data_IF_294334201152
#
_entry.id   IF_294334201152
#
_cell.length_a   1.000
_cell.length_b   1.000
_cell.length_c   1.000
_cell.angle_alpha   90.00
_cell.angle_beta   90.00
_cell.angle_gamma   90.00
#
_symmetry.space_group_name_H-M   'P 1'
#
loop_
_entity.id
_entity.type
_entity.pdbx_description
1 polymer ?
#
# COMPACT_ATOMS: atom_id res chain seq x y z
N UNK A 1 -12.15 9.96 -13.70
CA UNK A 1 -11.45 9.28 -12.57
C UNK A 1 -12.07 8.88 -11.69
N UNK A 2 -12.05 7.07 -11.74
CA UNK A 2 -12.51 6.36 -10.82
C UNK A 2 -11.96 6.47 -9.14
N UNK A 3 -12.35 6.83 -8.44
CA UNK A 3 -11.78 6.42 -6.97
C UNK A 3 -12.29 4.77 -6.56
N UNK A 4 -11.40 4.39 -6.19
CA UNK A 4 -11.64 3.16 -5.83
C UNK A 4 -11.78 3.48 -4.24
N UNK A 5 -12.96 2.51 -4.00
CA UNK A 5 -13.45 2.49 -2.71
C UNK A 5 -12.92 1.18 -1.79
N UNK A 6 -11.65 1.10 -1.43
CA UNK A 6 -11.25 -0.05 -0.50
C UNK A 6 -12.00 -0.25 0.90
N UNK A 7 -12.35 -1.05 0.90
CA UNK A 7 -12.74 -1.59 2.11
C UNK A 7 -11.76 -1.12 2.99
N UNK A 8 -11.87 -0.22 4.13
CA UNK A 8 -11.25 0.61 5.29
C UNK A 8 -10.98 -0.60 6.44
N UNK A 9 -11.34 -1.89 6.21
CA UNK A 9 -11.58 -2.68 7.53
C UNK A 9 -10.22 -3.63 7.11
N UNK A 10 -10.07 -4.09 5.95
CA UNK A 10 -9.46 -4.95 5.06
C UNK A 10 -8.07 -3.54 4.82
N UNK A 11 -7.99 -2.84 5.11
CA UNK A 11 -7.13 -1.90 4.53
C UNK A 11 -5.97 -1.86 5.75
N UNK A 12 -7.03 -1.43 7.00
CA UNK A 12 -6.27 -1.18 8.34
C UNK A 12 -6.00 -2.78 8.93
N UNK A 13 -6.62 -4.18 8.49
CA UNK A 13 -5.99 -5.16 8.95
C UNK A 13 -4.49 -5.38 8.45
N UNK A 14 -4.68 -5.16 6.97
CA UNK A 14 -3.54 -5.50 6.43
C UNK A 14 -2.18 -4.60 6.77
N UNK A 15 -2.52 -3.50 7.07
CA UNK A 15 -1.15 -1.95 7.70
C UNK A 15 -1.01 -2.85 9.01
N UNK A 16 -1.68 -3.25 10.01
CA UNK A 16 -1.49 -3.60 11.40
C UNK A 16 -0.99 -5.34 11.03
N UNK A 17 -1.25 -6.08 10.28
CA UNK A 17 -0.59 -7.11 10.48
C UNK A 17 0.87 -6.81 9.60
N UNK A 18 1.48 -5.94 8.62
CA UNK A 18 2.27 -5.18 8.22
C UNK A 18 3.24 -4.85 9.45
N UNK A 19 2.55 -4.25 10.00
CA UNK A 19 3.13 -3.47 11.33
C UNK A 19 3.66 -4.50 12.35
N UNK A 20 2.96 -5.13 12.43
CA UNK A 20 3.52 -6.34 13.68
C UNK A 20 4.31 -7.03 12.69
N UNK A 21 4.59 -7.68 11.93
CA UNK A 21 5.24 -8.51 11.00
C UNK A 21 6.62 -7.93 11.59
N UNK A 22 6.78 -6.36 10.94
CA UNK A 22 7.95 -5.30 10.57
C UNK A 22 8.59 -5.11 12.34
N UNK A 23 8.24 -5.31 13.38
CA UNK A 23 7.96 -5.04 15.16
C UNK A 23 8.83 -6.20 15.13
N UNK A 24 8.22 -7.96 14.98
CA UNK A 24 8.97 -8.95 14.99
C UNK A 24 10.49 -8.89 14.39
N UNK A 25 10.20 -8.64 12.97
CA UNK A 25 11.58 -8.35 11.97
C UNK A 25 12.66 -7.51 13.36
N UNK A 26 12.20 -6.19 13.49
CA UNK A 26 13.19 -5.33 14.59
C UNK A 26 13.43 -6.18 15.40
N UNK A 27 12.87 -6.54 16.59
CA UNK A 27 12.76 -7.47 17.77
C UNK A 27 13.88 -8.32 17.84
N UNK A 28 14.11 -9.34 16.52
CA UNK A 28 14.83 -10.36 16.21
C UNK A 28 15.90 -9.67 15.51
N UNK A 29 15.95 -8.87 15.68
CA UNK A 29 17.62 -7.98 14.97
C UNK A 29 17.45 -8.37 13.32
N UNK A 30 16.72 -8.73 12.76
CA UNK A 30 16.89 -8.85 11.28
C UNK A 30 16.73 -7.37 10.32
N UNK A 31 16.19 -6.30 11.48
CA UNK A 31 15.94 -5.03 10.12
C UNK A 31 16.75 -4.13 11.81
N UNK A 32 18.00 -4.44 12.26
CA UNK A 32 18.83 -3.22 12.88
C UNK A 32 19.26 -4.43 14.07
N UNK A 33 19.36 -3.24 15.01
CA UNK A 33 20.13 -4.02 16.69
C UNK A 33 18.94 -5.14 17.03
N UNK A 34 19.48 -6.25 17.19
CA UNK A 34 18.70 -7.41 18.32
C UNK A 34 18.44 -6.67 19.64
N UNK A 35 16.96 -6.80 20.08
CA UNK A 35 16.03 -6.23 21.17
C UNK A 35 15.87 -5.01 20.89
N UNK A 36 15.72 -4.27 19.90
CA UNK A 36 15.77 -2.92 19.50
C UNK A 36 14.70 -2.56 18.84
N UNK A 37 13.54 -1.66 19.19
CA UNK A 37 12.52 -1.46 18.37
C UNK A 37 12.31 -0.09 18.24
N UNK A 38 12.27 0.45 16.77
CA UNK A 38 12.70 1.95 16.26
C UNK A 38 10.65 1.99 15.92
N UNK A 39 10.57 2.62 17.55
CA UNK A 39 9.34 3.53 16.92
C UNK A 39 8.81 4.24 16.03
N UNK A 40 9.57 5.29 15.96
CA UNK A 40 9.69 6.51 14.69
C UNK A 40 9.34 5.61 13.70
N UNK A 41 10.03 4.62 13.52
CA UNK A 41 10.75 3.98 11.82
C UNK A 41 8.86 3.31 11.86
N UNK A 42 8.38 2.66 13.10
CA UNK A 42 7.02 2.24 12.79
C UNK A 42 5.36 3.50 12.69
N UNK A 43 5.97 4.22 12.87
CA UNK A 43 5.08 5.66 13.32
C UNK A 43 4.95 6.08 11.69
N UNK A 44 6.29 6.30 11.19
CA UNK A 44 6.27 6.75 9.29
C UNK A 44 5.84 5.69 8.59
N UNK A 45 6.42 4.53 8.94
CA UNK A 45 5.68 3.22 7.98
C UNK A 45 4.56 2.96 7.96
N UNK A 46 3.80 3.00 9.29
CA UNK A 46 2.02 2.73 9.55
C UNK A 46 1.31 4.31 8.70
N UNK A 47 1.79 5.59 8.50
CA UNK A 47 1.59 6.50 7.96
C UNK A 47 1.72 6.69 6.43
N UNK A 48 3.00 5.59 5.51
CA UNK A 48 3.09 5.73 4.95
C UNK A 48 2.20 4.80 3.74
N UNK A 49 2.87 3.26 4.44
CA UNK A 49 2.15 2.62 3.63
C UNK A 49 0.50 2.81 3.11
N UNK A 50 -0.38 3.28 3.85
CA UNK A 50 -1.54 3.66 3.82
C UNK A 50 -2.05 4.33 2.31
N UNK A 51 -0.68 5.49 2.66
CA UNK A 51 -0.91 6.41 1.64
C UNK A 51 -0.14 6.25 0.37
N UNK A 52 0.65 5.16 -0.16
CA UNK A 52 1.23 4.30 -0.80
C UNK A 52 0.47 3.36 -1.52
N UNK A 53 -0.18 2.56 -0.88
CA UNK A 53 -1.63 1.75 -1.32
C UNK A 53 -2.19 2.40 -1.73
N UNK A 54 -2.65 3.46 -1.34
CA UNK A 54 -3.84 3.95 -1.97
C UNK A 54 -3.69 4.73 -3.50
N UNK A 55 -2.51 4.98 -3.16
CA UNK A 55 -1.96 5.95 -4.68
C UNK A 55 -1.73 4.55 -5.62
N UNK A 56 -0.97 3.54 -5.32
CA UNK A 56 -1.34 2.39 -6.54
C UNK A 56 -2.55 1.38 -6.47
N UNK A 57 -3.72 1.79 -5.94
CA UNK A 57 -4.77 1.48 -6.08
C UNK A 57 -5.25 2.24 -7.14
N UNK A 58 -5.21 3.82 -7.24
CA UNK A 58 -5.93 4.79 -7.66
C UNK A 58 -5.05 4.62 -8.86
N UNK A 59 -3.61 4.64 -9.51
CA UNK A 59 -2.75 4.00 -10.69
C UNK A 59 -3.04 3.43 -11.31
N UNK A 60 -3.57 2.18 -10.47
CA UNK A 60 -3.85 1.08 -11.33
C UNK A 60 -5.19 0.55 -11.90
N UNK A 61 -6.28 1.23 -11.75
CA UNK A 61 -7.90 1.44 -11.67
C UNK A 61 -7.58 2.63 -13.39
N UNK A 62 -6.99 3.64 -13.01
CA UNK A 62 -6.44 4.34 -13.88
C UNK A 62 -5.48 3.86 -15.38
N UNK A 63 -4.69 2.53 -15.27
CA UNK A 63 -4.05 2.28 -15.87
C UNK A 63 -5.35 0.96 -17.25
N UNK A 64 -6.21 0.37 -16.04
CA UNK A 64 -6.81 -0.25 -16.94
C UNK A 64 -7.78 0.99 -17.53
N UNK A 65 -8.43 1.71 -16.60
CA UNK A 65 -9.66 2.43 -17.43
C UNK A 65 -8.74 3.37 -19.12
N UNK A 66 -7.28 3.65 -18.89
CA UNK A 66 -6.35 4.10 -19.80
C UNK A 66 -6.39 2.73 -21.14
N UNK A 67 -6.50 1.64 -20.91
CA UNK A 67 -6.58 0.57 -21.68
C UNK A 67 -7.66 0.35 -22.32
N UNK A 68 -8.48 0.44 -21.76
CA UNK A 68 -9.75 0.46 -22.10
C UNK A 68 -10.35 1.78 -22.94
N UNK A 69 -10.09 2.59 -22.71
CA UNK A 69 -10.56 3.95 -23.76
C UNK A 69 -9.18 3.85 -25.12
N UNK A 70 -7.66 3.38 -24.76
CA UNK A 70 -6.92 3.08 -25.95
C UNK A 70 -7.63 2.06 -27.21
N UNK A 71 -8.27 1.17 -26.26
CA UNK A 71 -9.09 0.16 -27.48
C UNK A 71 -10.33 0.36 -27.95
N UNK A 72 -11.02 1.63 -27.48
CA UNK A 72 -12.62 2.14 -27.85
C UNK A 72 -11.99 3.27 -28.75
N UNK A 73 -10.39 4.10 -28.99
CA UNK A 73 -10.15 4.72 -29.53
C UNK A 73 -9.84 4.10 -31.20
N UNK A 74 -8.92 3.12 -31.05
CA UNK A 74 -8.71 2.09 -32.09
C UNK A 74 -10.09 1.41 -32.79
N UNK A 75 -11.01 0.96 -31.79
CA UNK A 75 -12.53 0.72 -33.10
C UNK A 75 -12.84 1.62 -33.74
N UNK A 76 -12.55 2.85 -33.34
CA UNK A 76 -13.49 3.73 -33.94
C UNK A 76 -12.83 4.40 -35.67
N UNK A 77 -12.08 3.50 -35.69
CA UNK A 77 -11.04 3.98 -36.61
C UNK A 77 -11.20 2.76 -38.15
#
# INVERSE_FOLDING_TARGET
>A
MRLPSPSYREHVELVATVLVTITILQYLGVLGRSGDIDVVFLVVLGITLPIFTYLLTVAGENIEWMSKWDRMVQADE
#
